data_IF_800774944071
#
_entry.id   IF_800774944071
#
_cell.length_a   1.000
_cell.length_b   1.000
_cell.length_c   1.000
_cell.angle_alpha   90.00
_cell.angle_beta   90.00
_cell.angle_gamma   90.00
#
_symmetry.space_group_name_H-M   'P 1'
#
loop_
_entity.id
_entity.type
_entity.pdbx_description
1 polymer ?
#
# COMPACT_ATOMS: atom_id res chain seq x y z
N UNK A 1 11.82 4.70 -0.29
CA UNK A 1 11.10 5.63 -1.16
C UNK A 1 9.72 4.79 -1.24
N UNK A 2 8.82 5.00 -0.22
CA UNK A 2 7.35 4.64 0.04
C UNK A 2 6.25 4.38 -1.70
N UNK A 3 5.77 3.41 -1.35
CA UNK A 3 5.15 3.85 -3.13
C UNK A 3 4.66 4.76 -3.73
N UNK A 4 4.30 5.51 -4.57
CA UNK A 4 3.20 6.39 -5.66
C UNK A 4 2.07 5.93 -5.52
N UNK A 5 0.93 6.87 -5.49
CA UNK A 5 -0.81 6.71 -5.99
C UNK A 5 -0.81 5.66 -6.88
N UNK A 6 -0.14 5.74 -8.18
CA UNK A 6 0.01 4.60 -9.29
C UNK A 6 -0.06 3.22 -8.79
N UNK A 7 1.05 2.93 -8.03
CA UNK A 7 1.94 1.75 -7.77
C UNK A 7 0.91 1.22 -6.67
N UNK A 8 0.61 1.85 -5.62
CA UNK A 8 -0.98 1.21 -4.32
C UNK A 8 -1.70 1.17 -5.35
N UNK A 9 -2.32 1.35 -6.15
CA UNK A 9 -3.45 0.88 -7.26
C UNK A 9 -3.18 -0.26 -8.02
N UNK A 10 -2.02 -0.27 -8.48
CA UNK A 10 -1.38 -1.51 -9.31
C UNK A 10 -1.30 -2.47 -8.48
N UNK A 11 -0.64 -2.71 -7.29
CA UNK A 11 -0.93 -3.85 -6.36
C UNK A 11 -2.04 -4.26 -5.82
N UNK A 12 -3.15 -3.44 -5.75
CA UNK A 12 -4.53 -3.68 -5.81
C UNK A 12 -5.22 -4.80 -6.39
N UNK A 13 -4.82 -3.83 -7.71
CA UNK A 13 -5.32 -5.00 -8.78
C UNK A 13 -4.98 -6.05 -9.03
N UNK A 14 -3.61 -6.66 -8.72
CA UNK A 14 -3.20 -7.62 -8.84
C UNK A 14 -4.10 -8.76 -7.86
N UNK A 15 -4.39 -8.50 -6.64
CA UNK A 15 -5.19 -9.72 -6.09
C UNK A 15 -5.60 -8.85 -4.98
N UNK A 16 -6.89 -9.19 -4.68
CA UNK A 16 -7.97 -8.33 -3.29
C UNK A 16 -7.02 -8.64 -2.33
N UNK A 17 -6.08 -10.07 -1.67
CA UNK A 17 -5.22 -10.37 -0.61
C UNK A 17 -3.88 -9.24 -0.35
N UNK A 18 -4.17 -7.89 -1.82
CA UNK A 18 -2.97 -6.89 -1.08
C UNK A 18 -2.83 -6.33 -0.63
N UNK A 19 -4.38 -6.00 0.32
CA UNK A 19 -5.04 -4.98 1.21
C UNK A 19 -4.04 -5.12 2.27
N UNK A 20 -3.53 -6.48 2.94
CA UNK A 20 -2.55 -7.25 3.74
C UNK A 20 -1.13 -6.62 3.37
N UNK A 21 -0.58 -6.36 2.48
CA UNK A 21 0.95 -6.32 2.08
C UNK A 21 1.49 -5.30 2.96
N UNK A 22 2.49 -5.35 3.52
CA UNK A 22 2.97 -4.32 4.29
C UNK A 22 4.09 -3.82 3.48
N UNK A 23 3.80 -2.53 3.44
CA UNK A 23 5.06 -1.29 2.63
C UNK A 23 5.92 -1.23 3.63
N UNK A 24 7.41 -1.31 3.38
CA UNK A 24 8.59 -0.45 4.30
C UNK A 24 8.67 1.16 4.33
N UNK A 25 8.17 2.22 5.17
CA UNK A 25 8.16 3.39 5.07
C UNK A 25 9.42 4.17 5.35
N UNK A 26 9.92 3.71 6.30
CA UNK A 26 11.06 4.37 6.74
C UNK A 26 11.91 2.81 7.69
N UNK A 27 13.52 3.54 7.94
CA UNK A 27 14.26 2.20 8.44
C UNK A 27 14.80 2.71 10.00
N UNK A 28 14.39 3.53 10.30
CA UNK A 28 15.08 4.54 11.38
C UNK A 28 14.21 5.27 11.97
N UNK A 29 13.20 5.71 12.78
CA UNK A 29 12.32 4.44 13.53
C UNK A 29 11.89 3.45 12.12
N UNK A 30 12.01 1.60 12.41
CA UNK A 30 11.31 0.80 11.63
C UNK A 30 9.84 1.19 11.70
N UNK A 31 9.62 1.25 10.44
CA UNK A 31 7.86 2.39 10.16
C UNK A 31 7.72 1.43 8.75
N UNK A 32 6.57 0.75 8.87
CA UNK A 32 5.61 -0.16 7.41
C UNK A 32 4.20 0.28 7.94
N UNK A 33 3.32 0.03 6.51
CA UNK A 33 1.96 0.12 6.85
C UNK A 33 1.48 -0.76 5.65
N UNK A 34 0.24 -1.36 6.25
CA UNK A 34 -0.18 -2.01 4.96
C UNK A 34 -0.94 -1.31 3.70
N UNK A 35 -1.12 -1.68 3.05
CA UNK A 35 -1.61 -1.21 1.58
C UNK A 35 -3.17 -0.37 1.51
N UNK A 36 -3.97 -1.46 2.71
CA UNK A 36 -5.18 -0.91 2.81
C UNK A 36 -4.70 0.71 3.66
N UNK A 37 -3.96 0.98 4.12
CA UNK A 37 -3.89 2.17 5.08
C UNK A 37 -2.95 3.18 4.60
N UNK A 38 -2.82 3.00 2.74
CA UNK A 38 -1.66 3.95 1.73
C UNK A 38 -2.95 4.32 0.89
N UNK A 39 -3.93 3.32 0.43
CA UNK A 39 -5.43 3.60 -0.16
C UNK A 39 -6.35 3.27 0.27
N UNK A 40 -6.78 4.23 0.97
CA UNK A 40 -8.35 4.47 1.95
C UNK A 40 -9.58 4.67 1.32
N UNK A 41 -9.21 5.02 0.24
CA UNK A 41 -10.65 5.42 -0.61
C UNK A 41 -9.58 4.64 -2.29
N UNK A 42 -9.85 3.28 -2.43
CA UNK A 42 -9.71 2.95 -4.07
C UNK A 42 -10.70 3.01 -4.42
N UNK A 43 -9.91 3.18 -6.16
CA UNK A 43 -10.73 4.28 -7.18
C UNK A 43 -11.86 3.54 -7.21
N UNK A 44 -11.51 1.76 -7.24
CA UNK A 44 -13.32 0.88 -7.43
C UNK A 44 -13.66 0.41 -6.40
N UNK A 45 -14.53 0.62 -6.04
CA UNK A 45 -15.64 0.00 -4.50
C UNK A 45 -16.86 -0.47 -5.49
#
# INVERSE_FOLDING_TARGET
MPPCGCCREFFRLLSPENERTEFLLAEQPLKTAALAELLPAPWQK
#
